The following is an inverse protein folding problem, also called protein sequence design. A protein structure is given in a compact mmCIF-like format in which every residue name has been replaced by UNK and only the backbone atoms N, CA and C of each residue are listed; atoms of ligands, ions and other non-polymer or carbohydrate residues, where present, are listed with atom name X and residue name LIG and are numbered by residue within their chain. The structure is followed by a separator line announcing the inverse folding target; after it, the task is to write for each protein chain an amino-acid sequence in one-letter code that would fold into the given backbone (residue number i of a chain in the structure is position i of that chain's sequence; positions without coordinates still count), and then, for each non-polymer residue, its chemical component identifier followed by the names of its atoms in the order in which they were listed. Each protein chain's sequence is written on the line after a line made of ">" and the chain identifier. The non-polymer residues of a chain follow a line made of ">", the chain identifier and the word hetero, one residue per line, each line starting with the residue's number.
data_IF_301448018618
#
_entry.id   IF_301448018618
#
_cell.length_a   1.000
_cell.length_b   1.000
_cell.length_c   1.000
_cell.angle_alpha   90.00
_cell.angle_beta   90.00
_cell.angle_gamma   90.00
#
_symmetry.space_group_name_H-M   'P 1'
#
loop_
_entity.id
_entity.type
_entity.pdbx_description
1 polymer ?
#
# COMPACT_ATOMS: atom_id res chain seq x y z
N UNK A 1 -12.26 17.22 41.80
CA UNK A 1 -12.75 17.04 40.36
C UNK A 1 -13.60 18.07 40.00
N UNK A 2 -12.92 19.06 39.60
CA UNK A 2 -13.42 20.37 38.73
C UNK A 2 -14.60 20.32 37.10
N UNK A 3 -15.40 21.16 37.57
CA UNK A 3 -16.45 21.61 36.20
C UNK A 3 -15.90 21.10 34.78
N UNK A 4 -14.49 21.58 34.40
CA UNK A 4 -14.20 21.74 33.10
C UNK A 4 -13.32 20.45 33.23
N UNK A 5 -12.82 19.60 33.80
CA UNK A 5 -12.33 18.27 33.53
C UNK A 5 -13.21 17.24 32.81
N UNK A 6 -14.41 17.47 34.08
CA UNK A 6 -15.92 16.75 33.81
C UNK A 6 -16.38 17.16 32.27
N UNK A 7 -16.26 18.43 31.99
CA UNK A 7 -16.74 18.66 30.49
C UNK A 7 -16.14 17.98 29.52
N UNK A 8 -14.84 18.11 29.17
CA UNK A 8 -13.47 17.93 28.29
C UNK A 8 -13.58 16.28 28.09
N UNK A 9 -13.72 15.23 29.24
CA UNK A 9 -13.94 13.57 29.42
C UNK A 9 -15.30 13.08 29.21
N UNK A 10 -16.18 14.08 29.14
CA UNK A 10 -17.59 13.52 29.46
C UNK A 10 -17.84 12.86 30.33
N UNK A 11 -17.27 13.45 31.69
CA UNK A 11 -17.89 12.15 33.31
C UNK A 11 -18.45 12.64 33.80
N UNK A 12 -19.12 12.01 34.14
CA UNK A 12 -20.46 12.69 35.33
C UNK A 12 -20.21 13.69 36.09
N UNK A 13 -20.91 15.22 35.53
CA UNK A 13 -20.53 16.05 36.92
C UNK A 13 -21.96 16.22 37.12
N UNK A 14 -22.07 15.65 38.53
CA UNK A 14 -23.34 16.09 39.52
C UNK A 14 -24.22 17.31 39.42
N UNK A 15 -25.05 17.40 39.85
CA UNK A 15 -26.34 18.64 39.41
C UNK A 15 -25.82 19.56 39.56
N UNK A 16 -25.09 19.94 41.12
CA UNK A 16 -24.65 20.28 41.69
C UNK A 16 -23.41 21.83 41.27
N UNK A 17 -22.88 21.16 40.36
CA UNK A 17 -22.09 21.67 39.45
C UNK A 17 -21.95 22.51 38.66
N UNK A 18 -23.28 22.36 37.99
CA UNK A 18 -23.87 22.95 36.49
C UNK A 18 -23.87 24.30 36.69
N UNK A 19 -23.82 25.29 35.49
CA UNK A 19 -23.53 26.50 35.56
C UNK A 19 -25.44 27.56 35.79
N UNK A 20 -25.38 27.72 36.94
CA UNK A 20 -26.84 28.79 36.66
C UNK A 20 -27.28 29.95 36.45
N UNK A 21 -25.84 30.67 35.65
CA UNK A 21 -26.17 32.20 35.11
C UNK A 21 -26.27 31.38 33.34
N UNK A 22 -26.98 32.70 32.81
CA UNK A 22 -27.11 32.70 31.42
C UNK A 22 -25.88 32.60 30.83
N UNK A 23 -24.70 33.58 31.39
CA UNK A 23 -23.88 33.96 30.92
C UNK A 23 -22.47 32.53 30.93
N UNK A 24 -22.57 32.27 32.41
CA UNK A 24 -22.07 30.80 32.40
C UNK A 24 -22.45 29.61 31.62
N UNK A 25 -23.49 29.41 30.99
CA UNK A 25 -23.69 28.44 29.97
C UNK A 25 -23.61 28.56 28.58
N UNK A 26 -23.26 29.46 28.38
CA UNK A 26 -22.86 30.02 26.89
C UNK A 26 -21.16 29.44 26.78
N UNK A 27 -20.45 30.08 28.11
CA UNK A 27 -18.93 29.46 28.47
C UNK A 27 -19.16 28.27 27.79
N UNK A 28 -19.78 27.67 28.77
CA UNK A 28 -19.75 26.63 28.82
C UNK A 28 -19.96 25.33 27.43
N UNK A 29 -21.17 25.54 26.96
CA UNK A 29 -21.37 25.40 25.52
C UNK A 29 -20.19 25.50 24.72
N UNK A 30 -19.36 26.98 24.53
CA UNK A 30 -17.87 26.99 23.60
C UNK A 30 -17.01 25.99 24.15
N UNK A 31 -16.82 25.81 25.55
CA UNK A 31 -15.70 25.29 25.76
C UNK A 31 -16.00 24.08 25.88
N UNK A 32 -17.45 23.10 25.49
CA UNK A 32 -17.79 21.88 25.41
C UNK A 32 -17.48 21.54 24.15
N UNK A 33 -17.54 22.76 22.88
CA UNK A 33 -17.48 22.42 21.47
C UNK A 33 -15.46 22.56 21.58
N UNK A 34 -15.01 23.74 22.01
CA UNK A 34 -13.73 23.70 21.50
C UNK A 34 -13.33 22.26 22.29
N UNK A 35 -13.05 21.56 23.26
CA UNK A 35 -12.84 20.36 23.88
C UNK A 35 -12.99 19.15 22.92
N UNK A 36 -14.45 18.95 22.59
CA UNK A 36 -14.74 18.38 21.54
C UNK A 36 -13.91 18.12 20.17
N UNK A 37 -13.64 19.32 19.82
CA UNK A 37 -12.55 19.69 18.47
C UNK A 37 -11.68 19.28 18.75
N UNK A 38 -10.64 19.69 19.99
CA UNK A 38 -9.31 19.13 19.83
C UNK A 38 -9.47 17.46 20.56
N UNK A 39 -10.46 16.68 20.94
CA UNK A 39 -10.49 15.20 20.80
C UNK A 39 -10.67 14.86 19.72
N UNK A 40 -11.15 15.22 19.14
CA UNK A 40 -11.61 14.95 17.62
C UNK A 40 -10.14 14.99 16.49
N UNK A 41 -9.40 16.24 16.50
CA UNK A 41 -8.34 16.30 15.60
C UNK A 41 -7.34 15.60 16.25
N UNK A 42 -6.94 14.99 17.57
CA UNK A 42 -6.00 13.81 18.10
C UNK A 42 -6.80 12.85 17.64
N UNK A 43 -7.83 12.30 17.37
CA UNK A 43 -8.48 10.82 17.23
C UNK A 43 -8.22 11.30 15.12
N UNK A 44 -8.59 12.24 14.81
CA UNK A 44 -7.59 12.67 13.13
C UNK A 44 -6.49 11.74 12.69
N UNK A 45 -5.84 12.71 13.53
CA UNK A 45 -4.19 12.24 13.46
C UNK A 45 -3.79 10.96 14.30
N UNK A 46 -4.28 10.14 15.29
CA UNK A 46 -4.28 8.85 14.98
C UNK A 46 -5.10 8.02 14.36
N UNK A 47 -6.16 8.32 13.57
CA UNK A 47 -6.94 7.72 12.49
C UNK A 47 -6.10 7.80 11.21
N UNK A 48 -5.20 9.01 10.74
CA UNK A 48 -4.48 9.14 9.78
C UNK A 48 -3.16 8.31 9.24
N UNK A 49 -2.44 7.82 11.17
CA UNK A 49 -1.54 6.92 11.24
C UNK A 49 -2.14 5.52 10.37
N UNK A 50 -3.08 5.01 11.13
CA UNK A 50 -3.98 4.07 11.39
C UNK A 50 -3.87 3.64 9.78
N UNK A 51 -4.64 4.86 8.61
CA UNK A 51 -5.09 4.75 7.72
C UNK A 51 -3.98 4.87 6.61
N UNK A 52 -2.45 4.99 7.00
CA UNK A 52 -1.98 5.15 6.03
C UNK A 52 -1.08 3.38 6.08
N UNK A 53 -1.59 2.98 4.22
CA UNK A 53 -1.16 1.51 4.04
C UNK A 53 0.38 1.07 4.12
N UNK A 54 0.53 0.30 5.16
CA UNK A 54 1.96 -0.09 5.68
C UNK A 54 2.98 -0.73 4.44
N UNK A 55 1.80 -1.15 3.30
CA UNK A 55 2.59 -1.71 2.35
C UNK A 55 1.81 -1.41 0.84
N UNK A 56 2.44 0.00 0.45
CA UNK A 56 2.41 0.49 -0.97
C UNK A 56 3.37 -0.49 -1.84
N UNK A 57 2.68 -1.27 -2.55
CA UNK A 57 3.39 -1.98 -3.37
C UNK A 57 3.99 -1.09 -4.42
N UNK A 58 5.14 -1.39 -4.70
CA UNK A 58 6.30 -0.68 -5.78
C UNK A 58 5.67 -0.12 -7.10
N UNK A 59 4.85 -1.06 -7.79
CA UNK A 59 4.30 -1.10 -8.84
C UNK A 59 2.86 -1.31 -8.90
N UNK A 60 1.87 -0.33 -9.79
CA UNK A 60 0.51 -0.54 -10.00
C UNK A 60 -0.05 -1.86 -10.34
N UNK A 61 0.42 -1.85 -11.65
CA UNK A 61 0.42 -3.30 -12.77
C UNK A 61 1.36 -3.27 -13.68
N UNK A 62 0.75 -3.46 -15.28
CA UNK A 62 1.70 -3.95 -15.70
C UNK A 62 1.90 -3.01 -16.74
N UNK A 63 0.72 -1.93 -16.95
CA UNK A 63 0.93 -1.01 -17.86
C UNK A 63 1.85 0.38 -16.81
N UNK A 64 2.42 -0.07 -15.81
CA UNK A 64 2.73 1.24 -15.14
C UNK A 64 4.27 1.37 -15.77
N UNK A 65 4.54 3.04 -16.20
CA UNK A 65 5.89 3.57 -16.77
C UNK A 65 7.18 3.33 -15.85
N UNK A 66 6.97 2.56 -14.38
CA UNK A 66 8.27 2.45 -13.83
C UNK A 66 9.11 0.80 -14.73
N UNK A 67 7.86 0.41 -15.18
CA UNK A 67 8.90 -1.31 -15.68
C UNK A 67 9.32 -1.09 -17.20
N UNK A 68 9.28 0.41 -17.97
CA UNK A 68 9.71 0.57 -18.88
C UNK A 68 10.66 2.18 -19.02
N UNK A 69 11.09 2.63 -17.44
CA UNK A 69 11.72 3.98 -17.04
C UNK A 69 12.33 3.48 -16.34
N UNK A 70 13.70 3.32 -16.43
CA UNK A 70 14.57 2.60 -15.47
C UNK A 70 14.96 4.23 -14.16
N UNK A 71 14.93 5.52 -14.67
CA UNK A 71 14.84 6.50 -13.62
C UNK A 71 14.19 6.84 -12.86
N UNK A 72 12.59 5.96 -13.12
CA UNK A 72 11.73 6.20 -12.10
C UNK A 72 11.71 5.47 -11.14
N UNK A 73 12.54 4.53 -10.49
CA UNK A 73 12.80 3.74 -9.15
C UNK A 73 14.09 3.77 -9.10
N UNK A 74 14.71 4.56 -8.25
CA UNK A 74 16.48 4.79 -8.65
C UNK A 74 16.74 3.15 -7.33
N UNK A 75 18.05 2.70 -7.28
CA UNK A 75 19.57 2.97 -8.51
C UNK A 75 19.28 2.20 -9.55
N UNK A 76 18.70 0.99 -10.25
CA UNK A 76 18.97 0.13 -11.07
C UNK A 76 17.21 -0.35 -11.83
N UNK A 77 16.36 0.84 -11.36
CA UNK A 77 15.22 0.51 -12.25
C UNK A 77 14.37 -0.63 -11.22
N UNK A 78 13.34 -1.22 -11.89
CA UNK A 78 12.79 -2.13 -11.30
C UNK A 78 13.09 -3.33 -12.06
N UNK A 79 13.39 -3.95 -11.37
CA UNK A 79 13.81 -5.41 -11.96
C UNK A 79 13.11 -6.64 -12.56
N UNK A 80 12.61 -6.53 -13.34
CA UNK A 80 11.20 -7.50 -13.28
C UNK A 80 11.54 -9.03 -14.20
N UNK A 81 11.19 -9.89 -13.61
CA UNK A 81 11.71 -11.40 -14.21
C UNK A 81 11.09 -12.09 -14.66
N UNK A 82 10.95 -13.04 -16.05
CA UNK A 82 10.04 -14.12 -16.22
C UNK A 82 11.12 -15.22 -16.47
N UNK A 83 10.49 -16.30 -16.86
CA UNK A 83 10.69 -17.74 -16.60
C UNK A 83 11.46 -17.78 -18.41
N UNK A 84 12.50 -17.90 -18.95
CA UNK A 84 12.91 -18.36 -20.11
C UNK A 84 12.14 -19.49 -20.89
N UNK A 85 12.07 -19.54 -22.10
CA UNK A 85 10.95 -20.02 -23.03
C UNK A 85 9.59 -20.38 -22.31
N UNK A 86 8.89 -19.53 -21.48
CA UNK A 86 7.90 -19.19 -20.88
C UNK A 86 6.89 -19.00 -21.93
N UNK A 87 5.74 -18.96 -21.61
CA UNK A 87 4.17 -18.74 -22.77
C UNK A 87 4.23 -16.99 -21.92
N UNK A 88 4.75 -16.59 -21.06
CA UNK A 88 4.46 -15.40 -20.71
C UNK A 88 5.86 -14.36 -20.90
N UNK A 89 7.17 -15.22 -21.31
CA UNK A 89 8.52 -14.63 -22.24
C UNK A 89 7.67 -14.12 -23.67
N UNK A 90 6.70 -15.12 -24.07
CA UNK A 90 6.52 -15.51 -25.66
C UNK A 90 5.24 -14.09 -25.84
N UNK A 91 4.64 -13.65 -24.34
CA UNK A 91 3.73 -13.12 -24.52
C UNK A 91 3.82 -11.20 -24.52
N UNK A 92 5.12 -11.29 -24.02
CA UNK A 92 5.31 -9.61 -23.78
C UNK A 92 6.59 -9.29 -25.34
N UNK A 93 7.23 -10.08 -25.43
CA UNK A 93 7.99 -10.62 -26.76
C UNK A 93 7.02 -10.45 -28.68
N UNK A 94 5.95 -10.79 -28.13
CA UNK A 94 5.38 -10.50 -30.06
C UNK A 94 3.97 -10.14 -29.47
N UNK A 95 3.39 -9.27 -28.27
CA UNK A 95 2.30 -8.60 -28.17
C UNK A 95 1.90 -7.60 -29.03
N UNK A 96 1.00 -7.67 -29.74
CA UNK A 96 0.86 -6.69 -30.58
C UNK A 96 0.94 -4.98 -30.42
N UNK A 97 0.53 -4.61 -28.60
CA UNK A 97 0.75 -3.56 -28.48
C UNK A 97 2.13 -3.67 -28.24
N UNK A 98 2.65 -2.22 -28.53
CA UNK A 98 3.99 -1.62 -28.65
C UNK A 98 4.65 -1.91 -26.87
N UNK A 99 3.61 -1.34 -26.06
CA UNK A 99 4.28 -0.91 -24.69
C UNK A 99 4.66 -2.14 -24.08
N UNK A 100 3.84 -3.55 -24.37
CA UNK A 100 4.13 -4.81 -23.96
C UNK A 100 5.89 -5.16 -24.41
N UNK A 101 6.05 -5.02 -25.80
CA UNK A 101 7.03 -5.38 -26.30
C UNK A 101 8.40 -4.20 -26.07
N UNK A 102 8.02 -2.76 -25.53
CA UNK A 102 8.77 -2.10 -24.85
C UNK A 102 9.60 -2.65 -23.74
N UNK A 103 8.63 -3.23 -22.53
CA UNK A 103 8.80 -3.78 -21.39
C UNK A 103 10.13 -4.72 -21.48
N UNK A 104 9.66 -6.02 -22.44
CA UNK A 104 10.66 -7.50 -22.95
C UNK A 104 11.87 -6.62 -23.29
N UNK A 105 11.70 -5.68 -24.21
CA UNK A 105 13.44 -5.22 -24.64
C UNK A 105 14.07 -4.34 -23.27
N UNK A 106 13.55 -3.65 -22.60
CA UNK A 106 14.28 -2.86 -21.74
C UNK A 106 14.45 -3.56 -20.17
N UNK A 107 13.37 -4.68 -19.86
CA UNK A 107 13.59 -5.06 -18.34
C UNK A 107 13.80 -6.33 -18.84
N UNK A 108 12.35 -7.21 -19.42
CA UNK A 108 13.14 -8.96 -19.20
C UNK A 108 13.41 -9.66 -19.97
N UNK A 109 13.96 -9.62 -21.07
CA UNK A 109 15.73 -9.52 -21.86
C UNK A 109 16.46 -9.54 -20.74
N UNK A 110 16.55 -9.03 -19.90
CA UNK A 110 17.98 -9.00 -18.96
C UNK A 110 17.87 -9.75 -17.90
N UNK A 111 16.87 -9.86 -17.73
CA UNK A 111 16.43 -10.44 -16.58
C UNK A 111 15.94 -12.27 -16.23
N UNK A 112 16.45 -12.39 -17.54
CA UNK A 112 15.66 -13.79 -17.70
C UNK A 112 15.66 -14.97 -16.59
N UNK A 113 14.93 -15.98 -16.28
CA UNK A 113 15.17 -16.64 -14.98
C UNK A 113 15.19 -18.30 -15.67
N UNK A 114 15.67 -18.91 -15.63
CA UNK A 114 16.13 -20.60 -15.84
C UNK A 114 14.45 -21.16 -15.57
N UNK A 115 14.05 -20.78 -14.60
CA UNK A 115 12.72 -21.65 -13.99
C UNK A 115 11.91 -20.85 -12.84
N UNK A 116 11.13 -21.71 -12.81
CA UNK A 116 9.53 -20.93 -11.59
C UNK A 116 10.33 -20.85 -10.11
N UNK A 117 10.68 -21.85 -10.00
CA UNK A 117 11.48 -21.91 -8.50
C UNK A 117 12.58 -21.09 -8.49
N UNK A 118 13.75 -20.81 -9.24
CA UNK A 118 14.77 -20.06 -9.71
C UNK A 118 14.06 -18.55 -9.60
N UNK A 119 13.50 -18.31 -9.86
CA UNK A 119 12.46 -16.88 -10.04
C UNK A 119 12.50 -16.39 -8.70
N UNK A 120 11.65 -17.73 -7.71
CA UNK A 120 11.20 -16.90 -6.30
C UNK A 120 12.13 -17.16 -5.79
N UNK A 121 13.36 -17.99 -5.64
CA UNK A 121 14.63 -17.53 -4.82
C UNK A 121 15.27 -16.69 -5.28
N UNK A 122 15.79 -15.75 -6.56
CA UNK A 122 15.78 -14.46 -7.31
C UNK A 122 14.88 -13.40 -6.26
N UNK A 123 13.94 -13.39 -6.48
CA UNK A 123 13.17 -12.58 -5.62
C UNK A 123 13.48 -12.23 -4.14
N UNK A 124 13.87 -13.64 -3.03
CA UNK A 124 14.19 -13.60 -2.08
C UNK A 124 15.22 -13.28 -1.29
N UNK A 125 16.12 -13.41 -2.45
CA UNK A 125 17.49 -12.81 -2.43
C UNK A 125 17.76 -11.05 -2.97
N UNK A 126 16.49 -10.54 -3.00
CA UNK A 126 16.54 -9.07 -3.49
C UNK A 126 17.42 -9.21 -4.79
N UNK A 127 17.41 -9.88 -5.85
CA UNK A 127 17.87 -9.73 -7.08
C UNK A 127 17.13 -9.32 -8.34
N UNK A 128 15.71 -9.75 -8.04
CA UNK A 128 14.83 -9.12 -8.57
C UNK A 128 13.35 -8.46 -7.28
N UNK A 129 12.73 -7.03 -8.04
CA UNK A 129 11.82 -7.14 -7.82
C UNK A 129 10.60 -7.21 -7.79
N UNK A 130 10.73 -8.12 -8.86
CA UNK A 130 9.09 -8.61 -9.24
C UNK A 130 9.47 -10.03 -10.56
N UNK A 131 8.42 -10.62 -10.59
CA UNK A 131 8.09 -11.71 -11.08
C UNK A 131 6.97 -12.44 -12.13
N UNK A 132 7.08 -12.15 -13.17
CA UNK A 132 5.55 -12.47 -14.28
C UNK A 132 5.85 -13.92 -14.05
N UNK A 133 4.28 -14.64 -13.89
CA UNK A 133 4.33 -15.58 -13.98
C UNK A 133 2.75 -15.70 -14.24
N UNK A 134 2.17 -17.18 -13.85
CA UNK A 134 0.47 -17.79 -14.16
C UNK A 134 -0.12 -16.92 -12.53
N UNK A 135 -0.77 -16.92 -12.66
CA UNK A 135 -2.12 -16.66 -11.43
C UNK A 135 -2.32 -17.14 -10.61
N UNK A 136 -2.30 -18.66 -11.17
CA UNK A 136 -2.34 -19.83 -10.23
C UNK A 136 -1.24 -20.17 -8.77
N UNK A 137 0.10 -19.99 -10.07
CA UNK A 137 1.36 -20.20 -9.36
C UNK A 137 1.48 -19.34 -8.54
N UNK A 138 1.93 -18.00 -9.37
CA UNK A 138 2.03 -16.65 -7.95
C UNK A 138 1.51 -16.26 -6.84
N UNK A 139 0.01 -17.24 -7.20
CA UNK A 139 -0.89 -17.13 -5.71
C UNK A 139 -0.13 -18.13 -4.50
N UNK A 140 -0.10 -19.21 -5.19
CA UNK A 140 0.26 -20.28 -4.45
C UNK A 140 1.50 -20.05 -4.02
N UNK A 141 2.77 -19.89 -4.51
CA UNK A 141 3.96 -19.04 -4.03
C UNK A 141 4.13 -17.88 -2.84
N UNK A 142 2.84 -16.79 -3.15
CA UNK A 142 2.40 -15.95 -2.23
C UNK A 142 2.35 -16.34 -0.81
N UNK A 143 1.10 -17.50 -0.83
CA UNK A 143 0.01 -18.31 0.46
C UNK A 143 1.31 -19.17 1.03
N UNK A 144 2.22 -19.42 0.19
CA UNK A 144 3.22 -20.08 0.83
C UNK A 144 4.59 -19.91 1.54
N UNK A 145 4.32 -18.36 1.36
CA UNK A 145 5.56 -17.41 1.90
C UNK A 145 5.18 -17.30 3.82
N UNK A 146 5.77 -17.86 4.77
CA UNK A 146 5.49 -17.97 5.91
C UNK A 146 5.43 -15.99 6.56
N UNK A 147 6.22 -15.24 5.87
CA UNK A 147 5.90 -13.94 6.18
C UNK A 147 5.67 -12.45 5.76
N UNK A 148 4.82 -13.50 4.23
CA UNK A 148 3.89 -12.78 3.50
C UNK A 148 4.07 -11.77 3.16
N UNK A 149 5.92 -11.90 2.24
CA UNK A 149 6.88 -10.69 1.40
C UNK A 149 6.17 -10.19 0.29
N UNK A 150 5.56 -11.07 -0.20
CA UNK A 150 5.01 -11.18 -1.52
C UNK A 150 3.66 -11.22 -1.67
N UNK A 151 3.10 -9.89 -2.45
CA UNK A 151 1.41 -9.53 -2.63
C UNK A 151 1.61 -9.59 -4.48
N UNK A 152 0.51 -10.33 -4.97
CA UNK A 152 -0.06 -9.71 -6.73
C UNK A 152 -0.39 -8.60 -6.90
N UNK A 153 0.75 -7.83 -7.52
CA UNK A 153 0.23 -6.70 -8.92
C UNK A 153 -0.56 -6.64 -9.91
N UNK A 154 -1.49 -5.57 -9.69
CA UNK A 154 -2.32 -5.00 -10.24
C UNK A 154 -3.59 -6.42 -10.79
N UNK A 155 -3.77 -5.71 -11.75
CA UNK A 155 -5.10 -7.04 -12.83
C UNK A 155 -4.58 -7.57 -13.41
N UNK A 156 -5.07 -8.83 -13.68
CA UNK A 156 -4.79 -9.77 -14.88
C UNK A 156 -4.67 -9.37 -16.10
N UNK A 157 -3.88 -9.32 -16.78
CA UNK A 157 -3.42 -8.88 -18.11
C UNK A 157 -3.82 -9.76 -19.25
N UNK A 158 -3.93 -11.53 -19.51
CA UNK A 158 -4.39 -12.12 -20.15
C UNK A 158 -6.03 -11.70 -20.34
N UNK A 159 -6.26 -11.01 -21.39
CA UNK A 159 -7.86 -10.77 -22.39
C UNK A 159 -7.55 -10.86 -23.37
#
# INVERSE_FOLDING_TARGET
>A
MSYVWGVAFSKDIGAEKTPRSNSARTVSAVYALLALIMVNTYCANLMAFLLDDPYKLPISGVEDAKLTEKSLYPPDGFKLGVTRGSNEEAYFKNHVKYFFRKIYHVNLKIHLVDGFQAGIQQLTNDELDGLVGDYLSLKQAGNNDANCRYSLAGENFYN
#
